data_IF_656075970988
#
_entry.id   IF_656075970988
#
_cell.length_a   1.000
_cell.length_b   1.000
_cell.length_c   1.000
_cell.angle_alpha   90.00
_cell.angle_beta   90.00
_cell.angle_gamma   90.00
#
_symmetry.space_group_name_H-M   'P 1'
#
loop_
_entity.id
_entity.type
_entity.pdbx_description
1 polymer ?
#
# COMPACT_ATOMS: atom_id res chain seq x y z
N UNK A 1 13.57 -9.55 -54.02
CA UNK A 1 13.76 -8.37 -53.53
C UNK A 1 12.66 -8.00 -52.64
N UNK A 2 10.85 -7.86 -54.10
CA UNK A 2 9.76 -7.50 -53.06
C UNK A 2 9.08 -8.65 -52.12
N UNK A 3 9.92 -9.57 -52.05
CA UNK A 3 8.72 -10.72 -51.39
C UNK A 3 9.64 -10.92 -49.91
N UNK A 4 10.86 -10.21 -49.77
CA UNK A 4 11.44 -9.98 -48.66
C UNK A 4 11.01 -8.44 -48.08
N UNK A 5 10.96 -7.58 -48.78
CA UNK A 5 10.04 -6.79 -48.44
C UNK A 5 8.66 -6.60 -47.71
N UNK A 6 8.09 -7.44 -48.26
CA UNK A 6 6.63 -7.79 -47.94
C UNK A 6 6.35 -8.72 -46.75
N UNK A 7 7.10 -9.26 -46.39
CA UNK A 7 7.29 -10.04 -45.17
C UNK A 7 7.75 -9.05 -43.87
N UNK A 8 8.50 -8.53 -43.76
CA UNK A 8 9.28 -7.57 -43.43
C UNK A 8 8.15 -6.24 -43.02
N UNK A 9 7.28 -5.86 -43.98
CA UNK A 9 6.19 -4.87 -43.65
C UNK A 9 5.27 -6.01 -42.70
N UNK A 10 4.95 -6.76 -43.07
CA UNK A 10 4.26 -7.81 -42.00
C UNK A 10 4.05 -8.12 -40.83
N UNK A 11 5.58 -8.27 -40.75
CA UNK A 11 6.43 -8.43 -39.33
C UNK A 11 6.21 -7.39 -38.35
N UNK A 12 5.89 -6.29 -39.12
CA UNK A 12 6.20 -5.08 -38.09
C UNK A 12 5.10 -4.78 -37.76
N UNK A 13 3.78 -4.91 -38.70
CA UNK A 13 2.64 -4.77 -38.43
C UNK A 13 1.86 -5.27 -37.44
N UNK A 14 2.58 -6.10 -36.97
CA UNK A 14 2.02 -7.67 -35.74
C UNK A 14 2.86 -6.62 -34.77
N UNK A 15 3.65 -5.82 -34.45
CA UNK A 15 4.22 -5.46 -33.31
C UNK A 15 3.59 -4.19 -32.59
N UNK A 16 2.62 -2.97 -33.43
CA UNK A 16 2.29 -2.42 -32.72
C UNK A 16 1.07 -2.68 -31.86
N UNK A 17 0.16 -3.89 -31.76
CA UNK A 17 -0.52 -4.40 -30.66
C UNK A 17 -0.14 -4.45 -29.40
N UNK A 18 1.17 -4.54 -29.18
CA UNK A 18 1.53 -5.16 -27.63
C UNK A 18 1.30 -3.84 -26.36
N UNK A 19 0.08 -3.87 -26.18
CA UNK A 19 -0.13 -2.75 -25.01
C UNK A 19 0.35 -3.65 -23.86
N UNK A 20 1.68 -3.32 -23.12
CA UNK A 20 2.38 -4.11 -22.06
C UNK A 20 0.76 -4.00 -21.01
N UNK A 21 0.83 -5.36 -20.20
CA UNK A 21 -0.25 -5.78 -19.75
C UNK A 21 -0.09 -4.99 -18.02
N UNK A 22 -0.60 -4.24 -18.03
CA UNK A 22 -0.62 -3.17 -16.83
C UNK A 22 -1.48 -4.74 -15.78
N UNK A 23 -0.18 -5.58 -15.47
CA UNK A 23 -1.13 -6.24 -14.48
C UNK A 23 -1.55 -5.16 -12.96
N UNK A 24 -2.47 -5.24 -12.67
CA UNK A 24 -2.49 -4.53 -11.28
C UNK A 24 -2.25 -5.95 -10.42
N UNK A 25 -0.74 -5.19 -9.67
CA UNK A 25 -0.50 -5.64 -8.34
C UNK A 25 -1.56 -5.78 -7.08
N UNK A 26 -1.28 -6.96 -6.46
CA UNK A 26 -1.91 -6.97 -4.95
C UNK A 26 -1.13 -6.02 -4.03
N UNK A 27 -1.93 -5.60 -3.29
CA UNK A 27 -1.64 -4.84 -2.27
C UNK A 27 -1.20 -5.50 -0.68
N UNK A 28 0.24 -5.34 -0.74
CA UNK A 28 0.63 -5.97 0.59
C UNK A 28 0.93 -5.03 1.57
N UNK A 29 -0.12 -5.32 2.78
CA UNK A 29 0.39 -4.40 4.06
C UNK A 29 1.90 -5.20 5.47
N UNK A 30 2.50 -4.02 5.68
CA UNK A 30 3.86 -4.62 6.05
C UNK A 30 3.96 -3.92 7.40
N UNK A 31 4.05 -4.72 8.70
CA UNK A 31 4.14 -4.21 9.77
C UNK A 31 5.51 -3.36 9.73
N UNK A 32 5.21 -2.45 10.84
CA UNK A 32 6.67 -1.69 10.68
C UNK A 32 6.19 -1.13 12.35
N UNK A 33 7.77 -0.21 12.85
CA UNK A 33 7.73 0.15 14.61
C UNK A 33 6.69 1.25 13.92
N UNK A 34 5.95 1.32 15.13
CA UNK A 34 4.81 2.16 15.35
C UNK A 34 3.43 2.03 14.45
N UNK A 35 3.66 1.29 13.49
CA UNK A 35 1.56 0.60 13.01
C UNK A 35 2.08 -0.31 11.47
N UNK A 36 1.23 0.05 10.48
CA UNK A 36 1.84 -0.67 9.18
C UNK A 36 2.04 0.49 7.88
N UNK A 37 2.57 0.06 7.33
CA UNK A 37 2.89 -0.16 5.64
C UNK A 37 2.20 -0.42 4.75
N UNK A 38 1.64 0.18 3.50
CA UNK A 38 0.83 -0.59 2.38
C UNK A 38 1.78 -0.63 1.16
N UNK A 39 1.59 -1.35 0.46
CA UNK A 39 2.69 -1.51 -0.74
C UNK A 39 1.59 -1.72 -1.75
N UNK A 40 2.04 -1.60 -3.10
CA UNK A 40 1.66 -1.97 -4.64
C UNK A 40 2.67 -2.00 -5.60
N UNK A 41 3.47 -3.32 -5.67
CA UNK A 41 4.61 -3.56 -5.95
C UNK A 41 5.41 -2.87 -5.24
N UNK A 42 6.46 -2.32 -5.80
CA UNK A 42 7.19 -1.52 -5.57
C UNK A 42 6.97 -0.09 -4.59
N UNK A 43 5.90 0.54 -5.19
CA UNK A 43 5.39 1.69 -4.45
C UNK A 43 4.47 1.75 -3.37
N UNK A 44 5.01 2.72 -2.48
CA UNK A 44 4.49 2.81 -0.75
C UNK A 44 3.36 3.73 -1.14
N UNK A 45 2.40 2.69 -0.76
CA UNK A 45 0.64 3.16 -0.68
C UNK A 45 0.41 4.82 0.38
N UNK A 46 0.33 5.74 0.71
CA UNK A 46 -0.21 6.26 1.75
C UNK A 46 -1.70 5.98 1.81
N UNK A 47 -2.88 6.08 3.09
CA UNK A 47 -4.10 6.12 2.91
C UNK A 47 -4.59 6.58 2.03
N UNK A 48 -4.74 7.55 1.67
CA UNK A 48 -5.62 8.18 0.28
C UNK A 48 -5.35 7.87 -0.64
N UNK A 49 -4.13 6.98 -1.05
CA UNK A 49 -3.63 6.34 -2.44
C UNK A 49 -4.41 5.21 -2.27
N UNK A 50 -4.39 4.20 -1.12
CA UNK A 50 -5.03 2.80 -0.66
C UNK A 50 -6.73 2.97 -0.89
N UNK A 51 -7.08 4.01 -0.81
CA UNK A 51 -8.22 4.10 -0.66
C UNK A 51 -9.15 4.36 -2.25
N UNK A 52 -8.32 5.21 -3.09
CA UNK A 52 -8.29 5.23 -4.60
C UNK A 52 -8.01 4.09 -4.96
N UNK A 53 -7.02 3.22 -5.16
CA UNK A 53 -6.84 1.58 -5.87
C UNK A 53 -7.48 1.13 -5.44
N UNK A 54 -8.32 1.34 -4.21
CA UNK A 54 -9.61 -0.13 -3.81
C UNK A 54 -10.66 0.45 -4.27
N UNK A 55 -11.33 1.79 -4.47
CA UNK A 55 -12.43 2.10 -5.15
C UNK A 55 -12.81 1.76 -6.06
N UNK A 56 -12.29 0.86 -7.22
CA UNK A 56 -13.29 -0.19 -8.18
C UNK A 56 -13.88 -1.48 -7.93
N UNK A 57 -13.49 -1.68 -6.57
CA UNK A 57 -14.19 -2.58 -5.65
C UNK A 57 -15.17 -2.47 -4.72
N UNK A 58 -16.34 -2.01 -4.94
CA UNK A 58 -17.68 -1.68 -3.89
C UNK A 58 -17.56 -2.32 -2.33
N UNK A 59 -17.14 -3.35 -2.57
CA UNK A 59 -17.06 -3.92 -1.47
C UNK A 59 -15.68 -3.92 -0.02
N UNK A 60 -15.06 -3.76 -0.82
CA UNK A 60 -13.41 -3.52 -0.58
C UNK A 60 -13.75 -1.95 -0.08
N UNK A 61 -14.28 -0.96 -0.69
CA UNK A 61 -14.31 0.41 -0.83
C UNK A 61 -15.18 0.74 0.62
N UNK A 62 -16.33 -0.10 0.91
CA UNK A 62 -17.11 0.54 1.69
C UNK A 62 -16.31 -0.18 3.19
N UNK A 63 -15.53 -1.33 3.27
CA UNK A 63 -14.63 -1.74 4.20
C UNK A 63 -13.67 -1.15 4.81
N UNK A 64 -12.51 0.05 4.14
CA UNK A 64 -11.59 0.98 4.15
C UNK A 64 -12.63 2.26 4.38
N UNK A 65 -13.65 2.37 3.61
CA UNK A 65 -13.85 3.86 4.40
C UNK A 65 -14.35 3.76 5.53
N UNK A 66 -14.62 2.77 6.16
CA UNK A 66 -15.29 2.54 7.70
C UNK A 66 -13.79 2.29 8.13
N UNK A 67 -12.88 2.36 7.89
CA UNK A 67 -11.39 2.21 8.53
C UNK A 67 -10.79 3.48 8.47
N UNK A 68 -11.25 4.72 7.64
CA UNK A 68 -10.73 6.06 7.50
C UNK A 68 -11.20 6.72 8.55
N UNK A 69 -12.28 6.32 9.36
CA UNK A 69 -12.99 7.35 10.64
C UNK A 69 -12.40 7.20 11.62
N UNK A 70 -11.72 5.77 11.89
CA UNK A 70 -10.67 5.10 12.74
C UNK A 70 -9.46 5.64 12.82
N UNK A 71 -8.85 5.76 11.99
CA UNK A 71 -7.65 6.25 11.09
C UNK A 71 -7.51 7.76 11.59
N UNK A 72 -8.55 8.54 11.36
CA UNK A 72 -8.79 9.85 11.54
C UNK A 72 -8.73 10.20 13.33
N UNK A 73 -9.60 9.71 13.69
CA UNK A 73 -9.94 9.31 14.96
C UNK A 73 -8.74 9.20 15.92
N UNK A 74 -8.01 8.04 15.61
CA UNK A 74 -6.50 7.38 15.61
C UNK A 74 -5.83 8.92 15.88
N UNK A 75 -5.74 9.61 14.62
CA UNK A 75 -4.35 10.33 14.23
C UNK A 75 -4.94 11.83 15.05
N UNK A 76 -6.39 12.50 15.68
CA UNK A 76 -6.37 13.32 16.16
C UNK A 76 -6.19 13.01 17.48
N UNK A 77 -6.25 12.01 18.60
CA UNK A 77 -5.74 11.13 19.60
C UNK A 77 -4.46 11.17 19.90
N UNK A 78 -4.11 11.02 19.35
CA UNK A 78 -2.21 10.84 19.01
C UNK A 78 -1.34 12.02 18.93
N UNK A 79 -2.34 13.10 18.12
CA UNK A 79 -1.84 14.21 18.58
C UNK A 79 -1.94 15.43 19.12
N UNK A 80 -3.45 15.26 19.65
CA UNK A 80 -3.55 15.98 21.05
C UNK A 80 -2.69 15.76 22.24
N UNK A 81 -3.05 14.03 22.10
CA UNK A 81 -1.86 13.01 23.14
C UNK A 81 -0.31 14.17 23.24
N UNK A 82 -0.11 13.42 22.11
CA UNK A 82 1.74 13.89 21.93
C UNK A 82 1.52 15.33 22.05
N UNK A 83 0.66 16.23 21.91
CA UNK A 83 0.89 17.57 21.41
C UNK A 83 1.11 18.28 23.26
N UNK A 84 0.11 17.11 23.86
CA UNK A 84 -0.09 17.94 25.73
C UNK A 84 1.01 17.61 26.66
N UNK A 85 1.19 16.03 25.88
CA UNK A 85 3.22 15.73 26.79
C UNK A 85 4.17 16.28 26.04
N UNK A 86 3.92 16.37 24.87
CA UNK A 86 5.33 17.85 24.19
C UNK A 86 5.53 18.92 24.97
N UNK A 87 3.92 19.58 25.12
CA UNK A 87 4.17 20.83 25.74
C UNK A 87 4.56 20.74 27.18
N UNK A 88 3.86 19.99 28.00
CA UNK A 88 4.64 19.76 28.93
C UNK A 88 5.79 19.25 29.34
N UNK A 89 6.17 18.35 28.87
CA UNK A 89 8.03 18.52 28.72
C UNK A 89 9.02 19.73 28.11
N UNK A 90 8.64 20.22 27.38
CA UNK A 90 9.09 21.41 26.69
C UNK A 90 8.93 22.59 28.30
N UNK A 91 8.04 22.58 28.73
CA UNK A 91 7.71 23.50 29.90
C UNK A 91 8.59 23.15 30.53
N UNK A 92 8.96 21.62 31.33
CA UNK A 92 9.99 21.12 32.58
C UNK A 92 11.55 21.39 32.14
N UNK A 93 11.85 21.82 31.05
CA UNK A 93 12.93 21.89 30.14
C UNK A 93 13.16 23.62 30.83
N UNK A 94 12.54 24.35 30.53
CA UNK A 94 12.23 26.07 30.47
C UNK A 94 11.88 26.50 31.62
N UNK A 95 11.07 25.97 32.20
CA UNK A 95 10.42 26.93 33.27
C UNK A 95 10.12 25.91 34.86
N UNK A 96 11.30 24.65 34.54
CA UNK A 96 10.37 23.45 35.64
C UNK A 96 8.63 23.16 36.01
N UNK A 97 8.20 23.97 35.99
CA UNK A 97 6.47 23.98 35.97
C UNK A 97 5.91 22.94 34.97
N UNK A 98 5.89 21.46 35.44
CA UNK A 98 4.98 20.75 34.91
C UNK A 98 3.52 20.00 35.34
N UNK A 99 2.66 20.80 34.67
CA UNK A 99 1.42 20.07 35.20
C UNK A 99 1.34 18.33 34.91
N UNK A 100 1.21 17.70 35.59
CA UNK A 100 1.14 16.36 35.78
C UNK A 100 0.39 16.21 35.52
N UNK A 101 -1.29 16.72 35.60
CA UNK A 101 -1.92 16.36 35.59
C UNK A 101 -2.62 16.09 34.11
N UNK A 102 -2.05 17.62 33.37
CA UNK A 102 -2.24 17.73 31.80
C UNK A 102 -1.31 16.66 31.52
N UNK A 103 -0.08 15.96 31.63
CA UNK A 103 0.55 14.77 31.16
C UNK A 103 -0.34 13.71 31.32
N UNK A 104 -0.78 13.45 32.09
CA UNK A 104 -1.78 12.18 32.43
C UNK A 104 -2.52 12.21 31.81
N UNK A 105 -3.60 13.61 31.59
CA UNK A 105 -5.06 13.56 30.40
C UNK A 105 -3.86 13.07 28.73
N UNK A 106 -2.74 13.41 28.40
CA UNK A 106 -2.00 13.67 27.27
C UNK A 106 -1.78 12.08 27.02
N UNK A 107 -1.35 11.69 28.22
CA UNK A 107 -1.09 10.26 28.01
C UNK A 107 -2.71 9.41 28.06
N UNK A 108 -3.69 9.45 28.90
CA UNK A 108 -4.57 9.01 28.48
C UNK A 108 -5.47 8.90 27.02
N UNK A 109 -5.18 10.37 26.68
CA UNK A 109 -5.28 9.84 24.76
C UNK A 109 -4.79 9.42 24.27
N UNK A 110 -4.11 9.16 24.33
CA UNK A 110 -2.74 8.01 23.63
C UNK A 110 -3.30 6.78 23.70
N UNK A 111 -3.59 5.79 25.42
CA UNK A 111 -3.61 4.80 25.54
C UNK A 111 -5.19 4.58 25.10
N UNK A 112 -5.98 5.23 24.66
CA UNK A 112 -7.28 5.29 24.15
C UNK A 112 -7.36 5.50 22.18
N UNK A 113 -5.79 5.79 21.69
CA UNK A 113 -5.36 5.98 20.52
C UNK A 113 -4.96 3.95 20.59
N UNK A 114 -4.61 3.67 20.63
CA UNK A 114 -3.94 2.20 20.75
C UNK A 114 -5.25 0.89 20.33
N UNK A 115 -6.35 1.19 20.73
CA UNK A 115 -7.36 0.24 20.50
C UNK A 115 -8.28 0.84 19.14
N UNK A 116 -8.02 1.94 18.96
CA UNK A 116 -8.71 2.79 17.69
C UNK A 116 -8.15 2.70 16.75
N UNK A 117 -6.44 2.64 16.70
CA UNK A 117 -5.28 1.92 15.42
C UNK A 117 -5.72 0.63 15.29
N UNK A 118 -5.70 -0.51 16.39
CA UNK A 118 -5.96 -1.68 16.06
C UNK A 118 -7.39 -1.80 15.30
N UNK A 119 -8.31 -1.40 15.34
CA UNK A 119 -9.25 -1.06 14.51
C UNK A 119 -9.34 -0.70 13.49
N UNK A 120 -8.40 0.31 12.88
CA UNK A 120 -8.10 0.45 11.62
C UNK A 120 -7.21 -0.20 11.22
N UNK A 121 -6.39 -1.17 11.29
CA UNK A 121 -5.62 -2.15 10.85
C UNK A 121 -6.46 -2.87 10.56
N UNK A 122 -7.37 -3.84 11.22
CA UNK A 122 -8.31 -5.22 11.34
C UNK A 122 -9.17 -4.73 10.28
N UNK A 123 -9.36 -3.87 9.66
CA UNK A 123 -10.58 -3.41 8.39
C UNK A 123 -9.99 -2.71 7.12
N UNK A 124 -8.47 -2.31 7.31
CA UNK A 124 -7.87 -2.18 6.04
C UNK A 124 -7.25 -3.44 5.65
N UNK A 125 -6.82 -4.26 6.31
CA UNK A 125 -6.28 -5.86 6.26
C UNK A 125 -7.51 -6.38 5.39
N UNK A 126 -8.99 -6.31 5.69
CA UNK A 126 -10.12 -7.40 5.27
C UNK A 126 -10.10 -6.65 4.27
N UNK A 127 -10.61 -4.95 4.00
CA UNK A 127 -10.27 -4.44 2.60
C UNK A 127 -9.47 -4.85 1.37
N UNK A 128 -8.22 -5.08 1.52
CA UNK A 128 -7.13 -5.44 1.42
C UNK A 128 -7.45 -6.61 0.94
N UNK A 129 -7.80 -7.83 1.47
CA UNK A 129 -8.15 -8.97 1.27
C UNK A 129 -8.90 -9.29 0.48
N UNK A 130 -10.34 -7.65 0.79
CA UNK A 130 -11.11 -8.59 -0.10
C UNK A 130 -10.63 -8.05 -1.76
N UNK A 131 -10.02 -6.66 -1.98
CA UNK A 131 -9.54 -6.26 -2.99
C UNK A 131 -8.44 -7.54 -3.70
N UNK A 132 -7.66 -7.82 -2.45
CA UNK A 132 -6.47 -9.19 -3.41
C UNK A 132 -7.54 -10.48 -3.89
N UNK A 133 -8.35 -10.58 -3.40
CA UNK A 133 -9.29 -11.87 -3.98
C UNK A 133 -10.43 -11.28 -5.56
N UNK A 134 -11.08 -10.09 -5.63
CA UNK A 134 -11.47 -9.81 -6.93
C UNK A 134 -10.31 -9.64 -7.77
N UNK A 135 -9.13 -9.61 -7.65
CA UNK A 135 -7.88 -9.41 -9.32
C UNK A 135 -7.65 -10.97 -9.51
N UNK A 136 -7.54 -10.62 -10.59
CA UNK A 136 -6.97 -12.00 -11.31
C UNK A 136 -5.97 -12.69 -10.88
N UNK A 137 -6.47 -14.20 -12.00
CA UNK A 137 -5.48 -14.71 -10.93
C UNK A 137 -3.83 -14.79 -11.10
N UNK A 138 -3.32 -13.78 -12.56
CA UNK A 138 -2.24 -13.55 -12.91
C UNK A 138 -1.79 -12.78 -11.64
N UNK A 139 -2.74 -11.37 -11.09
CA UNK A 139 -1.89 -10.64 -10.71
C UNK A 139 -1.22 -11.12 -8.93
N UNK A 140 -1.99 -12.74 -8.92
CA UNK A 140 -1.54 -13.26 -7.27
C UNK A 140 -0.74 -13.90 -7.82
N UNK A 141 0.00 -14.52 -9.03
CA UNK A 141 1.24 -15.30 -9.54
C UNK A 141 2.37 -14.38 -8.98
N UNK A 142 3.40 -15.37 -8.07
CA UNK A 142 4.86 -14.74 -8.05
C UNK A 142 5.28 -14.32 -9.73
N UNK A 143 6.14 -13.13 -9.59
CA UNK A 143 6.82 -12.59 -10.90
C UNK A 143 7.71 -13.29 -11.84
N UNK A 144 7.09 -14.44 -11.84
CA UNK A 144 7.61 -15.54 -13.19
C UNK A 144 7.96 -14.71 -14.35
N UNK A 145 9.25 -14.39 -14.61
CA UNK A 145 9.68 -13.41 -15.67
C UNK A 145 9.85 -14.32 -16.95
N UNK A 146 8.76 -15.05 -17.84
CA UNK A 146 9.87 -15.26 -19.25
C UNK A 146 10.73 -14.52 -20.11
N UNK A 147 12.19 -14.63 -19.62
CA UNK A 147 13.33 -14.36 -20.24
C UNK A 147 13.20 -14.63 -21.55
N UNK A 148 13.33 -14.15 -23.02
CA UNK A 148 13.66 -15.00 -23.98
C UNK A 148 15.48 -14.92 -23.90
N UNK A 149 16.05 -15.71 -24.48
CA UNK A 149 17.67 -15.71 -24.04
C UNK A 149 18.06 -16.03 -24.91
N UNK A 150 19.21 -15.61 -25.63
CA UNK A 150 20.11 -16.69 -26.47
C UNK A 150 21.34 -17.45 -25.68
N UNK A 151 21.97 -18.57 -25.96
CA UNK A 151 22.76 -18.88 -25.57
C UNK A 151 23.42 -19.79 -26.60
N UNK A 152 24.95 -19.92 -27.03
CA UNK A 152 25.24 -21.02 -27.50
C UNK A 152 24.66 -21.75 -28.00
N UNK A 153 23.79 -22.61 -27.84
CA UNK A 153 23.40 -23.75 -28.58
C UNK A 153 21.80 -23.21 -29.03
N UNK A 154 21.52 -21.78 -28.96
CA UNK A 154 19.83 -21.78 -29.73
C UNK A 154 19.67 -20.16 -28.93
N UNK A 155 18.50 -19.90 -28.94
CA UNK A 155 17.33 -19.20 -28.77
C UNK A 155 16.38 -19.95 -27.54
N UNK A 156 16.16 -20.00 -26.51
CA UNK A 156 15.26 -20.40 -25.68
C UNK A 156 14.57 -19.17 -24.56
N UNK A 157 13.61 -19.62 -24.36
CA UNK A 157 12.71 -19.36 -22.97
C UNK A 157 13.10 -19.88 -21.64
N UNK A 158 13.65 -18.63 -20.55
CA UNK A 158 14.44 -18.78 -19.28
C UNK A 158 12.97 -18.03 -18.50
N UNK A 159 12.47 -19.41 -17.76
CA UNK A 159 11.72 -18.92 -16.32
C UNK A 159 12.11 -18.76 -15.17
N UNK A 160 12.36 -16.84 -15.18
CA UNK A 160 13.10 -16.90 -13.38
C UNK A 160 11.93 -17.27 -12.29
N UNK A 161 11.90 -18.07 -11.15
CA UNK A 161 11.17 -17.52 -10.40
C UNK A 161 11.46 -16.65 -8.92
#
# INVERSE_FOLDING_TARGET
MKKLTLILTLLTAISTGSFGQHTTDTILMKKVPGGYQFFQGENRLTISELIVTIKPNEQAYQQIKSAQANYTMGQVLGYAGGFIIGYQLGRALWSSEVNWRMAGLGAGLIVLAIPVGQGFNTKARQAIDTYNRGLPASARRNKSEINLSATGNGIGLVLKF
#
